data_IF_593663367445
#
_entry.id   IF_593663367445
#
_cell.length_a   1.000
_cell.length_b   1.000
_cell.length_c   1.000
_cell.angle_alpha   90.00
_cell.angle_beta   90.00
_cell.angle_gamma   90.00
#
_symmetry.space_group_name_H-M   'P 1'
#
loop_
_entity.id
_entity.type
_entity.pdbx_description
1 polymer ?
#
# COMPACT_ATOMS: atom_id res chain seq x y z
N UNK A 1 7.99 10.85 -31.27
CA UNK A 1 8.08 8.72 -31.17
C UNK A 1 7.12 8.80 -32.59
N UNK A 2 7.30 7.26 -32.88
CA UNK A 2 6.13 6.97 -33.92
C UNK A 2 5.10 6.78 -33.56
N UNK A 3 3.74 6.61 -34.68
CA UNK A 3 2.65 6.84 -34.68
C UNK A 3 2.40 5.31 -33.95
N UNK A 4 1.14 5.19 -32.85
CA UNK A 4 1.28 4.08 -32.34
C UNK A 4 0.02 3.99 -31.77
N UNK A 5 -0.54 2.98 -31.28
CA UNK A 5 -1.69 2.12 -30.94
C UNK A 5 -1.77 1.69 -29.62
N UNK A 6 -1.98 2.35 -28.81
CA UNK A 6 -2.23 2.12 -27.11
C UNK A 6 -3.78 1.32 -26.78
N UNK A 7 -3.26 0.08 -26.37
CA UNK A 7 -4.88 -1.03 -25.95
C UNK A 7 -4.66 -1.27 -24.30
N UNK A 8 -4.92 -0.89 -23.43
CA UNK A 8 -5.01 -0.66 -22.12
C UNK A 8 -6.10 -2.01 -21.67
N UNK A 9 -5.93 -3.31 -21.22
CA UNK A 9 -6.57 -4.08 -20.36
C UNK A 9 -6.09 -4.15 -18.26
N UNK A 10 -7.05 -3.48 -17.87
CA UNK A 10 -6.80 -2.85 -16.78
C UNK A 10 -7.57 -3.65 -15.50
N UNK A 11 -7.01 -4.48 -15.15
CA UNK A 11 -7.97 -5.14 -13.77
C UNK A 11 -7.60 -4.68 -12.23
N UNK A 12 -6.67 -3.83 -12.43
CA UNK A 12 -6.51 -2.84 -11.01
C UNK A 12 -7.71 -1.99 -10.61
N UNK A 13 -8.34 -1.83 -9.96
CA UNK A 13 -9.53 -0.74 -9.00
C UNK A 13 -8.69 0.54 -9.09
N UNK A 14 -9.52 1.59 -9.57
CA UNK A 14 -9.20 2.98 -9.65
C UNK A 14 -9.32 3.38 -8.20
N UNK A 15 -8.46 4.38 -7.76
CA UNK A 15 -8.58 5.03 -6.70
C UNK A 15 -9.41 4.74 -5.32
N UNK A 16 -8.66 3.51 -5.24
CA UNK A 16 -8.98 2.20 -3.80
C UNK A 16 -7.72 2.07 -3.34
N UNK A 17 -6.33 2.45 -3.51
CA UNK A 17 -5.56 2.56 -2.49
C UNK A 17 -4.78 1.36 -3.22
N UNK A 18 -4.72 0.75 -4.29
CA UNK A 18 -4.14 -0.50 -5.40
C UNK A 18 -3.17 -0.53 -6.06
N UNK A 19 -2.50 1.10 -6.04
CA UNK A 19 -1.03 1.74 -6.52
C UNK A 19 -1.76 1.73 -8.31
N UNK A 20 -3.00 2.06 -8.46
CA UNK A 20 -3.56 2.00 -10.34
C UNK A 20 -2.71 3.79 -10.71
N UNK A 21 -2.29 4.41 -9.85
CA UNK A 21 -1.49 5.59 -9.98
C UNK A 21 -0.18 5.21 -10.50
N UNK A 22 0.19 4.57 -9.90
CA UNK A 22 1.83 4.00 -9.90
C UNK A 22 2.44 2.90 -11.16
N UNK A 23 1.12 2.04 -11.46
CA UNK A 23 0.91 1.10 -12.40
C UNK A 23 1.00 1.80 -13.83
N UNK A 24 -0.13 2.96 -13.88
CA UNK A 24 -0.10 3.08 -15.50
C UNK A 24 1.02 3.83 -15.65
N UNK A 25 1.89 5.19 -14.16
CA UNK A 25 3.16 5.13 -14.54
C UNK A 25 4.48 4.76 -14.85
N UNK A 26 4.29 3.68 -14.68
CA UNK A 26 5.84 2.43 -14.85
C UNK A 26 5.15 1.81 -16.10
N UNK A 27 3.97 1.99 -16.43
CA UNK A 27 3.52 1.30 -17.82
C UNK A 27 3.88 2.27 -18.76
N UNK A 28 3.68 3.59 -18.69
CA UNK A 28 4.28 4.68 -19.94
C UNK A 28 5.47 4.72 -19.93
N UNK A 29 6.29 4.77 -18.60
CA UNK A 29 8.01 4.68 -19.19
C UNK A 29 8.19 3.36 -19.87
N UNK A 30 7.65 2.24 -19.49
CA UNK A 30 7.90 1.38 -20.24
C UNK A 30 7.53 1.22 -21.72
N UNK A 31 6.67 1.59 -21.97
CA UNK A 31 6.18 2.29 -23.00
C UNK A 31 6.81 3.07 -24.12
N UNK A 32 7.73 3.98 -23.58
CA UNK A 32 8.69 4.56 -23.69
C UNK A 32 9.94 4.60 -24.55
N UNK A 33 10.90 3.21 -23.24
CA UNK A 33 11.65 2.99 -23.83
C UNK A 33 11.07 1.62 -24.66
N UNK A 34 10.16 1.02 -24.95
CA UNK A 34 9.75 -0.09 -26.01
C UNK A 34 10.25 0.64 -27.19
N UNK A 35 9.42 2.13 -27.73
CA UNK A 35 8.85 2.38 -28.59
C UNK A 35 10.47 3.50 -29.17
N UNK A 36 10.98 3.87 -27.94
CA UNK A 36 12.80 4.70 -28.43
C UNK A 36 13.71 3.70 -28.76
N UNK A 37 13.92 2.43 -27.91
CA UNK A 37 14.72 1.51 -27.76
C UNK A 37 15.73 2.15 -26.66
N UNK A 38 15.58 3.02 -26.30
CA UNK A 38 16.29 3.48 -24.99
C UNK A 38 15.72 2.34 -24.04
N UNK A 39 16.86 2.38 -22.84
CA UNK A 39 17.02 2.19 -21.61
C UNK A 39 17.37 2.82 -20.70
N UNK A 40 16.43 3.34 -19.80
CA UNK A 40 16.72 4.24 -18.47
C UNK A 40 17.60 3.33 -17.74
N UNK A 41 18.74 3.70 -16.78
CA UNK A 41 19.17 3.00 -15.51
C UNK A 41 18.28 3.42 -14.65
N UNK A 42 17.87 2.82 -13.51
CA UNK A 42 17.44 2.82 -12.30
C UNK A 42 16.51 4.21 -11.93
N UNK A 43 17.69 5.28 -11.61
CA UNK A 43 17.78 6.44 -11.49
C UNK A 43 17.07 6.97 -12.36
N UNK A 44 16.97 7.21 -13.52
CA UNK A 44 16.66 7.47 -14.53
C UNK A 44 15.10 7.53 -14.75
N UNK A 45 14.91 6.56 -14.66
CA UNK A 45 13.67 5.64 -14.44
C UNK A 45 12.94 6.50 -13.35
N UNK A 46 12.89 6.55 -11.83
CA UNK A 46 12.09 6.63 -11.16
C UNK A 46 12.44 8.76 -11.19
N UNK A 47 13.43 9.21 -11.76
CA UNK A 47 13.58 10.75 -11.99
C UNK A 47 12.08 11.13 -12.97
N UNK A 48 11.60 9.76 -13.95
CA UNK A 48 11.14 10.00 -14.98
C UNK A 48 9.36 10.12 -13.97
N UNK A 49 9.52 8.87 -13.20
CA UNK A 49 8.00 8.33 -12.33
C UNK A 49 8.06 10.05 -11.56
N UNK A 50 8.94 10.47 -11.08
CA UNK A 50 8.60 11.21 -9.84
C UNK A 50 8.37 12.51 -10.30
N UNK A 51 8.20 13.26 -11.63
CA UNK A 51 7.44 14.08 -12.65
C UNK A 51 5.81 13.99 -12.22
N UNK A 52 5.17 12.54 -11.86
CA UNK A 52 4.13 12.60 -11.69
C UNK A 52 3.54 11.86 -10.32
N UNK A 53 4.75 10.97 -9.77
CA UNK A 53 3.94 10.63 -8.45
C UNK A 53 5.51 10.42 -7.70
N UNK A 54 5.43 11.23 -5.99
CA UNK A 54 6.64 11.43 -5.72
C UNK A 54 6.48 10.45 -4.21
N UNK A 55 5.65 9.00 -4.52
CA UNK A 55 5.71 8.04 -3.35
C UNK A 55 6.92 6.95 -3.86
N UNK A 56 8.26 6.75 -3.64
CA UNK A 56 9.27 6.12 -4.22
C UNK A 56 8.29 4.39 -3.73
N UNK A 57 7.92 3.96 -2.39
CA UNK A 57 7.05 3.05 -2.17
C UNK A 57 6.09 2.10 -3.04
N UNK A 58 5.19 3.01 -3.43
CA UNK A 58 4.49 2.76 -4.71
C UNK A 58 4.72 2.57 -6.24
N UNK A 59 5.42 3.08 -6.40
CA UNK A 59 6.72 3.00 -7.76
C UNK A 59 7.21 2.05 -7.10
N UNK A 60 8.19 1.75 -6.34
CA UNK A 60 8.92 0.77 -6.22
C UNK A 60 8.45 -0.52 -5.78
N UNK A 61 7.05 -0.83 -4.62
CA UNK A 61 6.56 -2.21 -4.82
C UNK A 61 5.84 -2.60 -6.17
N UNK A 62 5.66 -1.47 -7.48
CA UNK A 62 4.82 -1.77 -8.50
C UNK A 62 6.04 -2.05 -9.74
N UNK A 63 7.04 -1.93 -9.58
CA UNK A 63 8.08 -1.94 -11.09
C UNK A 63 8.73 -3.70 -10.32
N UNK A 64 8.89 -3.51 -9.04
CA UNK A 64 9.98 -4.92 -8.49
C UNK A 64 8.58 -6.00 -7.80
N UNK A 65 7.89 -5.65 -7.08
CA UNK A 65 6.91 -6.67 -6.87
C UNK A 65 7.13 -7.15 -4.93
N UNK A 66 6.96 -7.86 -4.55
CA UNK A 66 7.17 -8.13 -3.27
C UNK A 66 7.32 -7.56 -1.88
N UNK A 67 8.09 -7.36 -1.19
CA UNK A 67 8.39 -6.23 0.01
C UNK A 67 9.52 -5.32 -0.20
N UNK A 68 9.43 -4.05 0.05
CA UNK A 68 10.09 -2.95 -0.56
C UNK A 68 10.42 -1.81 0.52
N UNK A 69 11.33 -1.14 0.92
CA UNK A 69 11.75 -0.27 1.39
C UNK A 69 12.09 0.41 0.51
N UNK A 70 11.43 1.79 0.31
CA UNK A 70 11.85 2.78 -0.05
C UNK A 70 12.00 4.15 -0.09
N UNK A 71 12.95 5.31 -0.42
CA UNK A 71 13.17 6.44 0.41
C UNK A 71 13.65 7.26 -0.55
N UNK A 72 13.24 8.51 -0.48
CA UNK A 72 13.47 9.79 -1.83
C UNK A 72 15.07 10.06 -0.94
N UNK A 73 16.04 10.41 -1.04
CA UNK A 73 17.01 11.34 -0.68
C UNK A 73 16.89 12.79 -0.77
N UNK A 74 17.48 13.93 -0.33
CA UNK A 74 17.70 14.73 0.15
C UNK A 74 18.09 15.00 -1.80
N UNK A 75 18.86 14.70 -2.31
CA UNK A 75 19.72 14.96 -3.66
C UNK A 75 18.78 14.58 -4.86
N UNK A 76 17.58 13.91 -4.48
CA UNK A 76 16.68 13.53 -5.23
C UNK A 76 16.98 11.67 -5.82
N UNK A 77 17.51 11.41 -5.85
CA UNK A 77 17.99 10.39 -5.99
C UNK A 77 17.14 9.45 -5.33
N UNK A 78 16.67 7.83 -5.57
CA UNK A 78 15.69 6.96 -5.32
C UNK A 78 16.88 5.92 -4.59
N UNK A 79 16.16 5.58 -3.44
CA UNK A 79 16.81 4.16 -2.75
C UNK A 79 15.52 3.14 -2.76
N UNK A 80 16.06 1.90 -3.28
CA UNK A 80 14.96 0.66 -3.28
C UNK A 80 15.40 -0.26 -2.20
N UNK A 81 15.18 -1.03 -1.36
CA UNK A 81 15.54 -2.60 -1.06
C UNK A 81 14.25 -3.45 -0.88
N UNK A 82 15.18 -4.13 -1.74
CA UNK A 82 14.35 -5.20 -1.83
C UNK A 82 14.37 -6.50 -0.62
N UNK A 83 13.45 -6.65 0.14
CA UNK A 83 13.07 -7.88 1.66
C UNK A 83 12.59 -9.17 1.38
N UNK A 84 13.27 -9.68 1.42
CA UNK A 84 12.36 -11.26 1.76
C UNK A 84 12.04 -11.34 3.10
N UNK A 85 10.50 -12.12 3.09
CA UNK A 85 9.84 -12.87 3.96
C UNK A 85 10.14 -14.36 3.69
N UNK A 86 11.25 -14.69 4.42
CA UNK A 86 11.67 -16.18 4.57
C UNK A 86 10.46 -17.12 5.54
N UNK A 87 9.57 -16.95 5.01
CA UNK A 87 8.30 -17.61 5.71
C UNK A 87 6.75 -18.03 5.25
N UNK A 88 6.06 -18.59 5.14
CA UNK A 88 5.09 -19.06 4.63
C UNK A 88 3.90 -17.82 5.37
N UNK A 89 3.25 -16.58 4.25
CA UNK A 89 2.34 -15.94 5.09
C UNK A 89 1.83 -15.68 3.96
N UNK A 90 0.20 -15.20 3.95
CA UNK A 90 -0.36 -15.08 3.23
C UNK A 90 -0.77 -13.37 3.31
N UNK A 91 -1.21 -12.68 2.06
CA UNK A 91 -1.79 -12.08 2.17
C UNK A 91 -4.02 -11.15 1.68
N UNK A 92 -4.38 -10.84 2.44
CA UNK A 92 -5.98 -10.25 2.39
C UNK A 92 -6.25 -9.79 1.99
N UNK A 93 -6.61 -8.88 0.69
CA UNK A 93 -6.83 -7.34 0.41
C UNK A 93 -8.72 -7.56 -0.18
N UNK A 94 -8.94 -6.80 0.89
CA UNK A 94 -10.68 -6.27 0.57
C UNK A 94 -10.57 -5.26 0.29
N UNK A 95 -11.41 -5.10 -0.69
CA UNK A 95 -11.82 -3.68 -1.70
C UNK A 95 -13.25 -3.53 -1.44
N UNK A 96 -13.27 -2.56 -1.28
CA UNK A 96 -14.80 -1.69 -0.91
C UNK A 96 -15.14 -1.17 -2.51
N UNK A 97 -16.78 -1.13 -2.66
CA UNK A 97 -17.14 -0.49 -3.76
C UNK A 97 -17.17 0.72 -4.22
N UNK A 98 -16.87 1.67 -3.15
CA UNK A 98 -16.64 3.15 -3.27
C UNK A 98 -15.23 3.30 -3.63
N UNK A 99 -15.64 4.59 -4.35
CA UNK A 99 -14.06 4.94 -4.51
C UNK A 99 -13.72 6.40 -3.45
N UNK A 100 -12.25 6.44 -3.13
CA UNK A 100 -11.74 7.10 -2.10
C UNK A 100 -10.20 8.35 -2.82
N UNK A 101 -10.46 9.23 -3.10
CA UNK A 101 -9.32 10.11 -4.12
C UNK A 101 -8.27 9.89 -2.91
N UNK A 102 -7.19 10.13 -3.29
CA UNK A 102 -5.95 10.45 -2.57
C UNK A 102 -5.66 11.96 -1.92
N UNK A 103 -6.45 12.90 -2.89
CA UNK A 103 -6.51 14.10 -2.78
C UNK A 103 -7.41 14.15 -1.18
N UNK A 104 -8.59 14.05 -1.35
CA UNK A 104 -9.34 13.76 0.33
C UNK A 104 -8.76 12.88 1.26
N UNK A 105 -7.96 11.90 0.89
CA UNK A 105 -7.88 11.26 1.86
C UNK A 105 -6.47 11.78 2.59
N UNK A 106 -5.97 12.39 1.84
CA UNK A 106 -4.75 13.58 2.27
C UNK A 106 -5.40 14.88 2.97
N UNK A 107 -6.36 15.06 2.50
CA UNK A 107 -6.61 16.48 3.05
C UNK A 107 -7.40 16.54 4.75
N UNK A 108 -7.50 15.33 5.15
CA UNK A 108 -8.24 14.88 6.53
C UNK A 108 -7.03 14.76 7.54
N UNK A 109 -5.74 14.87 7.02
CA UNK A 109 -4.75 14.62 7.95
C UNK A 109 -4.14 15.77 8.44
N UNK A 110 -3.79 15.99 9.61
CA UNK A 110 -3.47 16.75 10.38
C UNK A 110 -2.08 17.52 9.74
N UNK A 111 -1.61 18.29 9.79
CA UNK A 111 -0.97 19.76 9.52
C UNK A 111 0.58 19.14 10.52
N UNK A 112 0.20 19.03 11.61
CA UNK A 112 1.47 18.78 12.52
C UNK A 112 0.76 17.22 13.27
N UNK A 113 2.06 16.65 14.18
CA UNK A 113 1.70 15.63 14.69
C UNK A 113 2.47 15.73 16.01
N UNK A 114 2.05 15.06 17.28
CA UNK A 114 2.43 15.34 18.41
C UNK A 114 3.87 14.31 18.50
N UNK A 115 4.93 14.77 18.92
CA UNK A 115 6.40 14.15 19.14
C UNK A 115 6.10 12.70 19.30
N UNK A 116 5.40 12.34 20.09
CA UNK A 116 4.77 11.20 20.88
C UNK A 116 4.39 10.00 19.65
N UNK A 117 3.13 10.85 18.66
CA UNK A 117 2.94 9.96 17.60
C UNK A 117 3.74 9.26 16.54
N UNK A 118 4.66 10.95 16.55
CA UNK A 118 5.95 10.62 15.59
C UNK A 118 6.90 8.97 15.50
N UNK A 119 7.39 9.35 17.33
CA UNK A 119 7.93 7.97 18.06
C UNK A 119 7.37 6.71 17.46
N UNK A 120 6.03 6.63 18.18
CA UNK A 120 5.04 5.40 17.58
C UNK A 120 4.88 5.13 16.88
N UNK A 121 4.83 5.64 15.26
CA UNK A 121 4.57 5.30 13.85
C UNK A 121 5.94 5.07 13.67
N UNK A 122 7.46 5.42 13.76
CA UNK A 122 8.66 5.74 13.68
C UNK A 122 8.96 3.65 14.46
N UNK A 123 8.99 3.95 14.83
CA UNK A 123 9.10 2.43 16.10
C UNK A 123 8.19 1.01 15.20
N UNK A 124 6.85 1.15 14.92
CA UNK A 124 6.22 0.22 14.20
C UNK A 124 6.66 0.16 12.91
N UNK A 125 7.15 1.04 11.77
CA UNK A 125 7.66 0.83 10.72
C UNK A 125 8.57 0.13 10.78
N UNK A 126 9.81 0.30 11.75
CA UNK A 126 10.73 -0.40 11.94
C UNK A 126 10.43 -2.03 12.56
N UNK A 127 9.52 -1.94 13.36
CA UNK A 127 8.97 -3.49 14.07
C UNK A 127 8.57 -4.14 12.83
N UNK A 128 7.83 -3.59 11.99
CA UNK A 128 7.30 -4.01 10.59
C UNK A 128 8.22 -4.89 9.61
N UNK A 129 9.17 -3.78 9.20
CA UNK A 129 10.67 -4.69 8.82
C UNK A 129 11.14 -6.07 9.28
N UNK A 130 11.47 -5.62 10.92
CA UNK A 130 11.60 -7.05 11.22
C UNK A 130 10.83 -8.17 11.94
N UNK A 131 9.39 -7.92 11.86
CA UNK A 131 8.45 -8.78 12.15
C UNK A 131 8.85 -9.96 11.20
N UNK A 132 8.45 -9.01 9.71
CA UNK A 132 8.70 -9.70 8.05
C UNK A 132 9.88 -10.33 8.01
N UNK A 133 10.90 -10.00 8.13
CA UNK A 133 12.41 -9.73 7.77
C UNK A 133 12.87 -11.47 8.89
N UNK A 134 12.37 -11.19 10.15
CA UNK A 134 12.27 -12.57 11.17
C UNK A 134 11.47 -13.66 11.15
N UNK A 135 9.94 -13.47 10.32
CA UNK A 135 9.42 -14.38 10.37
C UNK A 135 8.26 -14.29 11.72
N UNK A 136 8.41 -13.20 12.64
CA UNK A 136 7.76 -13.12 14.31
C UNK A 136 6.76 -12.53 13.83
N UNK A 137 5.80 -13.48 13.25
CA UNK A 137 4.57 -13.30 13.15
C UNK A 137 3.28 -12.84 14.29
N UNK A 138 3.82 -13.38 15.60
CA UNK A 138 3.33 -12.50 16.62
C UNK A 138 3.42 -11.02 16.52
N UNK A 139 4.42 -10.02 16.58
CA UNK A 139 4.59 -8.63 16.10
C UNK A 139 3.95 -8.26 15.40
N UNK A 140 3.06 -8.77 14.16
CA UNK A 140 2.44 -7.87 13.23
C UNK A 140 1.32 -7.12 13.44
N UNK A 141 0.94 -7.80 14.50
CA UNK A 141 -0.48 -6.69 14.80
C UNK A 141 -0.04 -5.35 15.50
N UNK A 142 1.02 -5.78 16.41
CA UNK A 142 1.49 -4.24 17.19
C UNK A 142 1.75 -3.56 15.86
N UNK A 143 2.89 -3.99 14.98
CA UNK A 143 3.56 -3.15 13.80
C UNK A 143 2.92 -2.75 12.61
N UNK A 144 1.75 -3.07 12.43
CA UNK A 144 0.72 -2.20 11.50
C UNK A 144 -0.51 -1.24 12.53
N UNK A 145 -0.10 -0.80 13.34
CA UNK A 145 -0.89 -0.25 13.90
C UNK A 145 -0.40 1.25 13.69
N UNK A 146 -1.10 2.56 13.56
CA UNK A 146 -0.98 3.56 13.35
C UNK A 146 -1.60 4.57 14.23
N UNK A 147 -0.86 5.80 14.27
CA UNK A 147 -1.76 7.28 14.34
C UNK A 147 -1.37 7.93 13.88
N UNK A 148 -0.59 8.33 12.57
CA UNK A 148 -0.65 9.59 11.56
C UNK A 148 -1.54 9.61 10.40
N UNK A 149 -2.09 8.30 9.99
CA UNK A 149 -3.01 7.98 9.23
C UNK A 149 -4.41 7.54 9.12
N UNK A 150 -4.14 6.46 9.85
CA UNK A 150 -5.27 5.43 9.95
C UNK A 150 -6.04 6.32 10.59
N UNK A 151 -6.52 6.80 11.76
CA UNK A 151 -7.31 7.38 12.70
C UNK A 151 -8.36 8.36 12.44
N UNK A 152 -6.93 9.14 11.13
CA UNK A 152 -8.26 10.24 10.53
C UNK A 152 -8.82 9.36 9.29
N UNK A 153 -8.40 8.76 8.59
CA UNK A 153 -9.14 8.41 6.96
C UNK A 153 -10.03 7.37 7.50
N UNK A 154 -9.92 6.61 8.99
CA UNK A 154 -11.34 6.23 9.30
C UNK A 154 -12.76 6.33 9.12
N UNK A 155 -12.80 8.41 9.36
CA UNK A 155 -13.76 8.82 9.46
C UNK A 155 -14.60 9.40 7.72
N UNK A 156 -13.60 8.61 6.66
CA UNK A 156 -14.03 8.62 5.78
C UNK A 156 -14.19 7.26 5.11
N UNK A 157 -14.11 6.42 6.07
CA UNK A 157 -13.80 4.93 5.35
C UNK A 157 -15.33 4.09 6.33
N UNK A 158 -16.38 3.73 6.30
CA UNK A 158 -17.43 3.38 7.25
C UNK A 158 -16.95 1.74 7.45
N UNK A 159 -16.40 1.42 8.86
CA UNK A 159 -16.42 0.64 9.31
C UNK A 159 -14.78 0.00 9.75
N UNK A 160 -14.16 0.95 9.34
CA UNK A 160 -12.38 0.75 9.16
C UNK A 160 -12.12 0.92 10.55
N UNK A 161 -12.28 1.28 11.43
CA UNK A 161 -11.97 1.37 12.90
C UNK A 161 -12.32 0.37 13.69
N UNK A 162 -13.40 -0.13 13.28
CA UNK A 162 -13.33 -1.84 14.04
C UNK A 162 -13.41 -2.88 13.03
N UNK A 163 -12.52 -2.58 11.65
CA UNK A 163 -11.99 -3.60 10.85
C UNK A 163 -10.24 -3.72 11.49
N UNK A 164 -9.88 -2.44 11.99
CA UNK A 164 -8.47 -2.16 12.33
C UNK A 164 -8.20 -2.70 13.85
N UNK A 165 -9.56 -3.10 14.33
CA UNK A 165 -9.55 -3.73 15.58
C UNK A 165 -9.89 -5.13 15.96
N UNK A 166 -9.97 -5.72 14.79
CA UNK A 166 -10.48 -7.03 14.45
C UNK A 166 -9.48 -7.81 15.49
N UNK A 167 -10.19 -9.09 16.34
CA UNK A 167 -9.67 -10.21 16.80
C UNK A 167 -10.02 -11.56 16.28
N UNK A 168 -9.84 -11.86 15.48
CA UNK A 168 -9.63 -13.20 14.67
C UNK A 168 -8.80 -13.99 14.50
N UNK A 169 -9.20 -15.48 14.83
CA UNK A 169 -7.96 -16.58 14.45
C UNK A 169 -7.85 -16.33 12.78
N UNK A 170 -6.18 -16.60 12.44
CA UNK A 170 -5.71 -16.64 11.14
C UNK A 170 -5.36 -14.17 11.18
N UNK A 171 -5.96 -13.86 11.72
CA UNK A 171 -5.85 -12.55 11.44
C UNK A 171 -4.36 -11.93 12.25
N UNK A 172 -3.16 -11.72 11.24
CA UNK A 172 -1.48 -11.53 11.90
C UNK A 172 -1.82 -10.11 12.12
N UNK A 173 -2.01 -9.15 11.33
CA UNK A 173 -2.54 -8.06 11.28
C UNK A 173 -3.18 -6.94 10.31
N UNK A 174 -3.27 -6.27 10.06
CA UNK A 174 -4.68 -5.53 9.46
C UNK A 174 -4.03 -3.59 9.30
N UNK A 175 -4.17 -3.17 7.94
CA UNK A 175 -3.94 -2.02 7.66
C UNK A 175 -4.85 -1.24 6.69
N UNK A 176 -5.13 -0.09 6.64
CA UNK A 176 -5.60 0.68 4.67
C UNK A 176 -4.22 0.46 4.42
N UNK A 177 -5.02 -0.15 2.88
CA UNK A 177 -3.47 -0.24 1.93
C UNK A 177 -3.60 1.31 1.27
N UNK A 178 -2.59 1.86 1.22
CA UNK A 178 -2.21 3.45 0.68
C UNK A 178 -3.26 4.12 1.43
N UNK A 179 -4.14 5.32 0.54
CA UNK A 179 -5.01 6.12 0.66
C UNK A 179 -6.08 5.10 1.54
N UNK A 180 -6.54 3.95 0.85
CA UNK A 180 -7.57 3.11 0.84
C UNK A 180 -8.25 3.73 -0.37
N UNK A 181 -9.85 3.09 -0.09
CA UNK A 181 -10.71 2.78 1.43
C UNK A 181 -10.13 1.44 1.38
N UNK A 182 -9.04 0.45 0.76
CA UNK A 182 -8.86 -0.79 0.33
C UNK A 182 -8.17 -1.18 1.65
N UNK A 183 -8.31 -2.43 2.34
CA UNK A 183 -7.56 -3.18 3.44
C UNK A 183 -7.17 -4.18 2.91
N UNK A 184 -5.65 -4.24 3.81
CA UNK A 184 -4.99 -5.20 3.76
C UNK A 184 -4.45 -5.57 4.76
N UNK A 185 -4.56 -7.08 4.39
CA UNK A 185 -4.46 -7.81 5.85
C UNK A 185 -2.84 -9.18 5.47
N UNK A 186 -2.42 -9.54 6.67
CA UNK A 186 -1.40 -10.51 6.73
C UNK A 186 -2.02 -11.37 7.91
N UNK A 187 -2.18 -12.47 7.22
CA UNK A 187 -2.99 -13.63 7.86
C UNK A 187 -2.78 -14.94 7.49
N UNK A 188 -2.61 -16.20 8.64
CA UNK A 188 -2.23 -17.07 8.44
C UNK A 188 -3.03 -18.00 7.16
N UNK A 189 -2.16 -18.72 6.53
CA UNK A 189 -2.62 -19.49 4.80
C UNK A 189 -3.89 -20.15 4.83
N UNK A 190 -3.77 -21.27 5.80
CA UNK A 190 -5.01 -21.43 6.14
C UNK A 190 -6.63 -20.69 6.15
N UNK A 191 -6.62 -19.91 7.12
CA UNK A 191 -7.66 -19.22 7.51
C UNK A 191 -7.84 -17.63 6.77
N UNK A 192 -7.09 -17.46 5.38
CA UNK A 192 -7.36 -16.63 4.56
C UNK A 192 -8.46 -15.87 4.06
N UNK A 193 -9.38 -16.79 3.45
CA UNK A 193 -10.68 -16.97 3.09
C UNK A 193 -11.30 -16.08 4.09
N UNK A 194 -11.79 -17.07 5.28
CA UNK A 194 -12.54 -16.65 6.71
C UNK A 194 -11.79 -15.41 6.82
N UNK A 195 -10.87 -14.82 6.77
CA UNK A 195 -10.45 -13.61 7.47
C UNK A 195 -11.02 -12.66 6.49
N UNK A 196 -10.59 -12.64 4.95
CA UNK A 196 -11.39 -12.06 4.08
C UNK A 196 -12.92 -11.96 4.11
N UNK A 197 -13.57 -12.98 4.52
CA UNK A 197 -14.90 -12.87 4.47
C UNK A 197 -15.31 -11.92 5.72
N UNK A 198 -14.42 -11.98 6.65
CA UNK A 198 -14.57 -11.50 8.25
C UNK A 198 -14.72 -9.98 8.29
N UNK A 199 -13.44 -9.64 7.58
CA UNK A 199 -13.62 -8.31 7.01
C UNK A 199 -14.35 -7.39 5.96
N UNK A 200 -14.87 -8.56 5.33
CA UNK A 200 -16.02 -8.11 4.10
C UNK A 200 -17.18 -7.85 4.72
N UNK A 201 -17.60 -8.57 6.00
CA UNK A 201 -18.58 -8.73 6.41
C UNK A 201 -18.86 -7.93 6.85
N UNK A 202 -17.70 -6.84 8.10
CA UNK A 202 -17.91 -6.19 8.53
C UNK A 202 -17.94 -4.81 8.18
N UNK A 203 -17.36 -4.67 6.59
CA UNK A 203 -17.97 -3.48 5.71
C UNK A 203 -19.42 -3.45 5.09
N UNK A 204 -19.86 -4.54 5.39
CA UNK A 204 -21.53 -5.10 4.40
C UNK A 204 -22.26 -4.30 6.01
N UNK A 205 -21.61 -4.65 6.78
CA UNK A 205 -22.40 -4.48 8.21
C UNK A 205 -22.56 -2.82 8.32
N UNK A 206 -21.56 -2.05 8.09
CA UNK A 206 -21.88 -0.54 8.05
C UNK A 206 -22.37 0.00 6.55
N UNK A 207 -22.93 -0.61 5.80
CA UNK A 207 -23.68 -0.55 4.45
C UNK A 207 -22.58 -0.38 3.27
N UNK A 208 -21.88 -0.63 3.24
CA UNK A 208 -20.46 -0.53 2.19
C UNK A 208 -20.34 -2.42 1.70
N UNK A 209 -20.15 -2.64 -0.01
CA UNK A 209 -20.21 -3.53 -0.26
C UNK A 209 -18.76 -4.12 -0.53
N UNK A 210 -18.01 -5.05 -0.60
CA UNK A 210 -16.28 -5.26 -0.60
C UNK A 210 -16.48 -6.87 -0.77
#
# INVERSE_FOLDING_TARGET
LPMFHLWIDNEIPLARGMGSSAAAIIAGITCYEILTGDQLDEQEFFRCAFDFEDHPDNLGACLYGGLIAGVSADDGTVQVARLQIPCRLSTVVVIPSFELSTGVARAVLPKTYSFHDIIYNTQRSALTIAALTTCNKKLLREAMRDRIHQPYRAKLIPGLEEILELRVDGLLGVALSGAGPTVFAFVEPELAKAVGETIAGTYRHHGVEA
#
